data_IF_057902926836
#
_entry.id   IF_057902926836
#
_cell.length_a   1.000
_cell.length_b   1.000
_cell.length_c   1.000
_cell.angle_alpha   90.00
_cell.angle_beta   90.00
_cell.angle_gamma   90.00
#
_symmetry.space_group_name_H-M   'P 1'
#
loop_
_entity.id
_entity.type
_entity.pdbx_description
1 polymer ?
#
# COMPACT_ATOMS: atom_id res chain seq x y z
N UNK A 1 -1.65 -0.36 -3.13
CA UNK A 1 -1.27 0.49 -2.28
C UNK A 1 -1.19 1.90 -3.03
N UNK A 2 -1.01 2.70 -2.73
CA UNK A 2 -0.82 4.38 -2.99
C UNK A 2 0.01 5.17 -2.58
N UNK A 3 0.99 5.51 -3.07
CA UNK A 3 1.96 6.51 -2.45
C UNK A 3 1.95 7.85 -3.52
N UNK A 4 1.73 9.12 -2.80
CA UNK A 4 2.14 10.27 -3.14
C UNK A 4 3.59 11.14 -2.34
N UNK A 5 4.37 10.65 -2.93
CA UNK A 5 5.66 11.30 -2.51
C UNK A 5 5.49 12.79 -2.51
N UNK A 6 4.75 13.73 -3.17
CA UNK A 6 5.23 15.15 -2.54
C UNK A 6 4.06 15.91 -1.96
N UNK A 7 2.71 15.04 -1.58
CA UNK A 7 1.92 15.25 -0.56
C UNK A 7 2.46 14.61 0.85
N UNK A 8 3.01 13.72 0.65
CA UNK A 8 3.80 13.22 1.68
C UNK A 8 2.70 11.60 2.42
N UNK A 9 1.87 11.57 1.18
CA UNK A 9 0.85 10.41 1.65
C UNK A 9 1.25 9.17 1.42
N UNK A 10 0.64 8.14 2.38
CA UNK A 10 0.50 6.59 1.87
C UNK A 10 -0.49 6.25 2.47
N UNK A 11 -1.24 5.61 1.17
CA UNK A 11 -2.55 5.38 1.42
C UNK A 11 -3.17 3.88 1.05
N UNK A 12 -3.58 2.63 2.03
CA UNK A 12 -4.26 1.83 2.01
C UNK A 12 -6.05 1.26 1.73
N UNK A 13 -5.67 0.34 1.10
CA UNK A 13 -7.40 0.12 0.60
C UNK A 13 -7.44 -1.16 0.46
N UNK A 14 -9.18 -1.64 0.43
CA UNK A 14 -9.34 -2.99 0.32
C UNK A 14 -9.78 -2.81 -1.19
N UNK A 15 -10.11 -3.42 -1.72
CA UNK A 15 -10.49 -3.51 -3.42
C UNK A 15 -11.07 -4.92 -3.51
N UNK A 16 -12.32 -4.75 -3.90
CA UNK A 16 -13.34 -5.50 -4.46
C UNK A 16 -14.22 -4.91 -5.38
N UNK A 17 -15.40 -5.04 -5.30
CA UNK A 17 -16.25 -4.19 -6.85
C UNK A 17 -16.20 -2.76 -6.02
N UNK A 18 -16.22 -2.77 -5.07
CA UNK A 18 -15.73 -1.02 -4.83
C UNK A 18 -14.31 -0.23 -3.84
N UNK A 19 -13.73 0.19 -3.92
CA UNK A 19 -12.59 0.54 -3.38
C UNK A 19 -12.64 1.50 -2.14
N UNK A 20 -12.54 0.68 -1.07
CA UNK A 20 -12.51 1.43 0.28
C UNK A 20 -11.07 1.81 0.86
N UNK A 21 -10.99 2.99 1.43
CA UNK A 21 -9.94 3.52 2.06
C UNK A 21 -9.94 3.10 3.58
N UNK A 22 -8.74 2.15 4.21
CA UNK A 22 -8.67 1.50 5.45
C UNK A 22 -7.92 2.41 5.82
N UNK A 23 -6.80 2.97 5.88
CA UNK A 23 -5.57 3.52 6.70
C UNK A 23 -4.52 4.46 5.26
N UNK A 24 -4.58 6.02 5.90
CA UNK A 24 -3.65 6.51 5.64
C UNK A 24 -3.12 7.18 6.58
N UNK A 25 -1.79 7.95 6.11
CA UNK A 25 -0.15 7.89 6.92
C UNK A 25 0.02 9.20 6.18
N UNK A 26 0.24 9.95 6.80
CA UNK A 26 0.49 11.89 6.20
C UNK A 26 1.64 11.32 7.01
N UNK A 27 2.87 11.84 6.15
CA UNK A 27 4.54 11.90 6.98
C UNK A 27 5.66 12.56 5.78
N UNK A 28 6.32 13.14 6.41
CA UNK A 28 7.42 13.46 5.46
C UNK A 28 8.63 12.04 4.95
N UNK A 29 8.59 12.08 3.97
CA UNK A 29 9.42 10.92 3.71
C UNK A 29 11.10 11.54 3.40
N UNK A 30 11.64 10.83 4.62
CA UNK A 30 13.18 11.46 4.25
C UNK A 30 14.21 10.67 3.21
N UNK A 31 13.66 9.81 3.11
CA UNK A 31 14.11 9.15 2.12
C UNK A 31 13.12 7.80 1.17
N UNK A 32 13.77 7.10 0.06
CA UNK A 32 12.95 6.10 -1.00
C UNK A 32 12.22 5.46 0.36
N UNK A 33 11.03 4.97 -0.33
CA UNK A 33 10.29 3.80 0.39
C UNK A 33 10.19 2.30 -0.49
N UNK A 34 10.08 1.31 0.22
CA UNK A 34 10.00 0.18 -0.32
C UNK A 34 8.99 -0.28 0.13
N UNK A 35 8.25 -1.53 -1.31
CA UNK A 35 7.37 -2.50 -0.23
C UNK A 35 7.94 -3.24 0.63
N UNK A 36 6.99 -3.46 1.98
CA UNK A 36 7.06 -4.57 2.64
C UNK A 36 6.14 -5.84 2.96
N UNK A 37 6.87 -6.98 2.72
CA UNK A 37 5.11 -7.79 2.86
C UNK A 37 5.79 -8.97 4.17
N UNK A 38 5.21 -9.31 4.89
CA UNK A 38 5.03 -10.67 5.64
C UNK A 38 3.92 -11.47 5.63
N UNK A 39 4.18 -12.59 5.39
CA UNK A 39 3.51 -13.83 5.01
C UNK A 39 3.53 -14.96 6.65
N UNK A 40 2.38 -15.16 6.84
CA UNK A 40 2.30 -16.16 7.87
C UNK A 40 2.55 -17.77 7.09
N UNK A 41 2.37 -18.65 7.90
CA UNK A 41 2.35 -19.96 7.66
C UNK A 41 0.97 -20.72 6.78
N UNK A 42 1.11 -20.66 5.88
CA UNK A 42 0.09 -21.77 4.68
C UNK A 42 -1.25 -20.46 4.48
N UNK A 43 -0.03 -18.85 4.41
CA UNK A 43 -0.82 -18.04 3.49
C UNK A 43 -0.11 -17.52 2.29
N UNK A 44 -1.25 -17.02 1.42
CA UNK A 44 -0.03 -16.70 0.24
C UNK A 44 0.08 -15.12 -0.24
N UNK A 45 0.87 -14.39 -0.71
CA UNK A 45 0.83 -12.93 -1.28
C UNK A 45 0.77 -13.09 -2.97
N UNK A 46 0.13 -12.39 -4.00
CA UNK A 46 0.41 -12.17 -5.20
C UNK A 46 0.42 -10.92 -5.44
N UNK A 47 1.12 -10.20 -5.95
CA UNK A 47 1.42 -8.79 -6.37
C UNK A 47 0.73 -9.41 -7.74
N UNK A 48 0.02 -8.20 -8.32
CA UNK A 48 -0.73 -7.94 -9.29
C UNK A 48 -0.25 -6.98 -10.44
N UNK A 49 -0.23 -7.12 -11.36
CA UNK A 49 -0.13 -6.43 -12.48
C UNK A 49 -1.02 -5.58 -12.78
N UNK A 50 -0.62 -4.33 -13.01
CA UNK A 50 -1.63 -3.27 -14.08
C UNK A 50 -1.90 -3.13 -15.04
N UNK A 51 -1.96 -4.55 -15.57
CA UNK A 51 -2.09 -4.81 -17.12
C UNK A 51 -3.67 -4.00 -17.56
#
# INVERSE_FOLDING_TARGET
MYLDHRAGTLSFYSVSDTMTLLHRVQTTFTQPLYPGFAVNFGSSLKLCDLV
#
